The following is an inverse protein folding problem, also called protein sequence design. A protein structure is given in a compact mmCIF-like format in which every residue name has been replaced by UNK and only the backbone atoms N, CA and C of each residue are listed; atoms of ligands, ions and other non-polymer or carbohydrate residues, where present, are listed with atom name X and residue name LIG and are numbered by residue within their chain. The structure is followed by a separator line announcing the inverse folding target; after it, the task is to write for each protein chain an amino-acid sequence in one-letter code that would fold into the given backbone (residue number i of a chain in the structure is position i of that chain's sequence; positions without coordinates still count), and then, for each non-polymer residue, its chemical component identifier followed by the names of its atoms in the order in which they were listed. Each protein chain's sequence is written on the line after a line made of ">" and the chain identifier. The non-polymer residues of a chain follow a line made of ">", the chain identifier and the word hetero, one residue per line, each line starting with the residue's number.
data_IF_428274668835
#
_entry.id   IF_428274668835
#
_cell.length_a   1.000
_cell.length_b   1.000
_cell.length_c   1.000
_cell.angle_alpha   90.00
_cell.angle_beta   90.00
_cell.angle_gamma   90.00
#
_symmetry.space_group_name_H-M   'P 1'
#
loop_
_entity.id
_entity.type
_entity.pdbx_description
1 polymer ?
#
# COMPACT_ATOMS: atom_id res chain seq x y z
N UNK A 1 22.54 -11.84 7.24
CA UNK A 1 22.18 -11.73 5.25
C UNK A 1 20.60 -11.46 5.34
N UNK A 2 19.88 -10.64 5.62
CA UNK A 2 18.42 -9.94 5.30
C UNK A 2 18.05 -10.78 3.92
N UNK A 3 17.19 -11.90 4.02
CA UNK A 3 16.81 -12.10 2.74
C UNK A 3 15.74 -11.60 2.65
N UNK A 4 15.97 -10.42 1.33
CA UNK A 4 15.19 -9.92 0.39
C UNK A 4 14.00 -10.43 -0.15
N UNK A 5 13.09 -10.36 0.38
CA UNK A 5 11.40 -11.37 0.65
C UNK A 5 10.66 -10.51 -0.78
N UNK A 6 10.50 -11.15 -1.74
CA UNK A 6 9.59 -10.56 -2.56
C UNK A 6 8.73 -11.11 -2.56
N UNK A 7 7.22 -10.37 -3.48
CA UNK A 7 5.85 -11.32 -3.70
C UNK A 7 5.58 -11.04 -5.03
N UNK A 8 5.53 -12.26 -5.41
CA UNK A 8 4.28 -12.03 -6.89
C UNK A 8 2.95 -11.52 -6.73
N UNK A 9 2.33 -11.58 -7.93
CA UNK A 9 0.87 -11.15 -7.84
C UNK A 9 -0.16 -12.06 -6.61
N UNK A 10 -0.04 -13.54 -6.98
CA UNK A 10 -0.59 -14.41 -6.41
C UNK A 10 -0.22 -14.36 -4.80
N UNK A 11 1.44 -14.04 -3.86
CA UNK A 11 0.97 -13.98 -2.83
C UNK A 11 0.83 -12.64 -2.10
N UNK A 12 0.35 -10.80 -3.35
CA UNK A 12 0.30 -9.97 -2.85
C UNK A 12 -1.27 -10.41 -2.93
N UNK A 13 -2.55 -10.91 -3.33
CA UNK A 13 -3.42 -11.45 -3.46
C UNK A 13 -3.76 -12.35 -2.29
N UNK A 14 -2.87 -13.29 -1.59
CA UNK A 14 -3.19 -13.88 -0.32
C UNK A 14 -3.44 -12.59 0.86
N UNK A 15 -2.73 -11.71 0.73
CA UNK A 15 -2.27 -10.40 1.53
C UNK A 15 -3.24 -9.68 1.58
N UNK A 16 -3.72 -8.99 0.31
CA UNK A 16 -4.83 -8.02 0.32
C UNK A 16 -6.00 -8.38 -0.14
N UNK A 17 -6.97 -8.15 0.16
CA UNK A 17 -8.61 -8.54 -0.01
C UNK A 17 -9.13 -7.72 -1.61
N UNK A 18 -8.53 -7.36 -1.57
CA UNK A 18 -8.49 -6.10 -3.00
C UNK A 18 -8.83 -7.31 -4.27
N UNK A 19 -9.58 -6.27 -5.55
CA UNK A 19 -9.26 -7.32 -6.22
C UNK A 19 -9.70 -6.19 -7.51
N UNK A 20 -10.19 -6.76 -9.24
CA UNK A 20 -9.91 -6.05 -9.96
C UNK A 20 -11.65 -4.90 -10.09
N UNK A 21 -11.63 -3.95 -10.15
CA UNK A 21 -10.61 -2.77 -10.75
C UNK A 21 -9.78 -2.34 -9.48
N UNK A 22 -9.71 -2.92 -8.44
CA UNK A 22 -9.11 -1.98 -6.98
C UNK A 22 -7.88 -2.44 -6.50
N UNK A 23 -7.11 -3.58 -6.84
CA UNK A 23 -6.45 -3.90 -6.34
C UNK A 23 -5.16 -3.01 -7.40
N UNK A 24 -4.67 -2.51 -6.84
CA UNK A 24 -3.38 -1.68 -7.17
C UNK A 24 -1.68 -2.15 -6.96
N UNK A 25 -1.83 -3.07 -6.37
CA UNK A 25 0.28 -3.68 -6.17
C UNK A 25 0.12 -4.86 -7.00
N UNK A 26 1.06 -4.98 -7.81
CA UNK A 26 1.08 -5.85 -8.92
C UNK A 26 2.66 -6.56 -8.38
N UNK A 27 2.97 -6.45 -7.72
CA UNK A 27 4.62 -6.93 -7.07
C UNK A 27 5.07 -6.58 -5.90
N UNK A 28 5.55 -7.01 -4.86
CA UNK A 28 6.36 -6.44 -3.68
C UNK A 28 7.77 -6.88 -4.26
N UNK A 29 8.59 -5.84 -4.18
CA UNK A 29 10.04 -5.84 -4.44
C UNK A 29 10.53 -6.25 -3.39
N UNK A 30 10.81 -5.72 -1.98
CA UNK A 30 11.63 -5.88 -1.07
C UNK A 30 10.58 -5.43 0.22
N UNK A 31 10.85 -6.32 1.20
CA UNK A 31 9.92 -5.84 2.80
C UNK A 31 10.85 -6.27 3.76
N UNK A 32 11.18 -5.53 4.94
CA UNK A 32 11.51 -6.00 6.13
C UNK A 32 10.38 -5.92 6.72
N UNK A 33 10.45 -7.17 7.56
CA UNK A 33 8.97 -7.09 9.07
C UNK A 33 8.81 -6.02 9.66
N UNK A 34 8.32 -5.50 10.05
CA UNK A 34 7.61 -4.01 11.22
C UNK A 34 8.52 -3.26 10.43
N UNK A 35 9.08 -3.17 9.40
CA UNK A 35 10.24 -1.49 9.24
C UNK A 35 9.88 -1.13 8.14
N UNK A 36 9.50 -1.67 6.46
CA UNK A 36 9.48 -0.80 5.10
C UNK A 36 8.92 -2.16 4.22
N UNK A 37 8.49 -1.50 3.15
CA UNK A 37 7.89 -2.46 2.36
C UNK A 37 8.38 -1.60 0.88
N UNK A 38 8.87 -2.31 0.19
CA UNK A 38 8.91 -1.82 -1.47
C UNK A 38 8.20 -2.18 -2.28
N UNK A 39 6.85 -1.53 -3.25
CA UNK A 39 6.40 -2.52 -3.69
C UNK A 39 6.08 -1.53 -5.38
N UNK A 40 5.26 -2.40 -6.32
CA UNK A 40 5.06 -1.98 -7.94
C UNK A 40 4.08 -1.99 -8.02
N UNK A 41 3.62 -0.92 -8.65
CA UNK A 41 2.02 -1.03 -9.41
C UNK A 41 2.51 -0.72 -11.10
N UNK A 42 2.27 -1.25 -11.92
CA UNK A 42 2.04 -1.15 -13.18
C UNK A 42 1.05 -0.41 -13.65
N UNK A 43 1.18 1.21 -14.47
CA UNK A 43 -0.29 1.99 -14.43
C UNK A 43 0.22 1.82 -16.13
N UNK A 44 -1.13 1.20 -16.79
CA UNK A 44 -1.60 0.99 -18.12
C UNK A 44 -3.16 1.57 -17.98
N UNK A 45 -3.29 1.78 -19.90
CA UNK A 45 -4.03 2.34 -20.13
C UNK A 45 -5.70 1.64 -19.88
N UNK A 46 -5.29 -0.15 -19.69
CA UNK A 46 -6.39 -0.84 -19.42
C UNK A 46 -6.78 -0.81 -18.38
N UNK A 47 -6.72 0.53 -17.68
CA UNK A 47 -7.31 0.87 -16.02
C UNK A 47 -9.45 1.36 -16.40
N UNK A 48 -9.98 1.34 -15.53
CA UNK A 48 -11.53 1.75 -15.76
C UNK A 48 -10.84 3.25 -16.03
N UNK A 49 -10.59 4.35 -14.58
CA UNK A 49 -10.75 5.15 -14.95
C UNK A 49 -9.93 6.39 -15.52
N UNK A 50 -8.77 6.18 -16.61
CA UNK A 50 -8.31 6.44 -17.59
C UNK A 50 -9.24 7.54 -18.79
N UNK A 51 -10.37 6.51 -19.13
CA UNK A 51 -11.02 7.04 -19.89
C UNK A 51 -11.89 8.13 -19.29
N UNK A 52 -12.30 8.52 -18.28
CA UNK A 52 -12.72 9.44 -17.52
C UNK A 52 -11.59 10.85 -17.17
N UNK A 53 -10.57 10.23 -16.79
CA UNK A 53 -9.47 11.08 -16.02
C UNK A 53 -7.93 11.01 -16.88
N UNK A 54 -7.88 12.00 -17.82
CA UNK A 54 -9.39 12.66 -18.72
C UNK A 54 -9.31 12.01 -19.82
N UNK A 55 -10.19 12.60 -20.74
CA UNK A 55 -10.80 12.19 -22.33
C UNK A 55 -9.14 12.16 -23.52
N UNK A 56 -9.12 13.68 -23.07
CA UNK A 56 -8.02 14.07 -23.80
C UNK A 56 -6.73 13.91 -23.25
N UNK A 57 -6.35 13.29 -22.21
CA UNK A 57 -4.99 13.15 -21.42
C UNK A 57 -4.99 12.32 -20.45
N UNK A 58 -4.81 10.98 -20.41
CA UNK A 58 -4.95 9.76 -19.23
C UNK A 58 -3.76 10.25 -18.38
N UNK A 59 -4.59 10.71 -17.03
CA UNK A 59 -3.87 11.02 -15.95
C UNK A 59 -4.09 9.86 -14.40
N UNK A 60 -3.20 9.53 -14.04
CA UNK A 60 -3.58 8.63 -12.60
C UNK A 60 -4.13 9.27 -11.44
N UNK A 61 -5.21 9.62 -11.51
CA UNK A 61 -5.64 9.95 -10.17
C UNK A 61 -5.01 10.01 -9.29
N UNK A 62 -4.88 10.98 -8.45
CA UNK A 62 -3.75 11.64 -7.02
C UNK A 62 -4.33 10.50 -6.38
N UNK A 63 -5.38 10.25 -5.47
CA UNK A 63 -6.29 10.07 -5.04
C UNK A 63 -5.87 8.04 -5.39
N UNK A 64 -6.22 7.67 -6.13
CA UNK A 64 -5.53 6.62 -7.00
C UNK A 64 -4.53 6.32 -6.49
N UNK A 65 -3.32 7.16 -6.39
CA UNK A 65 -1.84 6.88 -6.02
C UNK A 65 -1.67 6.82 -4.35
N UNK A 66 -2.29 7.59 -4.02
CA UNK A 66 -2.21 7.38 -2.14
C UNK A 66 -3.24 5.77 -1.90
N UNK A 67 -4.57 5.74 -2.84
CA UNK A 67 -4.31 4.15 -2.51
C UNK A 67 -3.55 3.47 -2.45
N UNK A 68 -3.12 3.13 -3.63
CA UNK A 68 -2.04 2.30 -4.03
C UNK A 68 -0.87 2.24 -2.40
N UNK A 69 -0.57 3.62 -2.31
CA UNK A 69 0.52 3.20 -1.39
C UNK A 69 -0.13 2.70 0.09
N UNK A 70 -1.30 3.20 -0.10
CA UNK A 70 -2.25 2.57 1.35
C UNK A 70 -2.57 0.66 0.89
N UNK A 71 -2.48 0.57 0.48
CA UNK A 71 -2.04 -1.10 -0.41
C UNK A 71 -1.22 -1.48 0.28
N UNK A 72 0.25 -0.74 0.08
CA UNK A 72 1.83 -1.10 0.10
C UNK A 72 1.57 -1.07 1.44
N UNK A 73 1.17 -0.15 2.22
CA UNK A 73 0.88 0.00 3.32
C UNK A 73 0.35 -1.21 4.55
N UNK A 74 -0.91 -1.97 4.11
CA UNK A 74 -1.66 -2.74 4.11
C UNK A 74 -0.65 -3.85 4.50
N UNK A 75 -0.14 -4.26 3.22
CA UNK A 75 0.62 -5.21 2.84
C UNK A 75 1.90 -5.64 3.85
N UNK A 76 2.51 -4.72 4.59
CA UNK A 76 3.43 -4.41 5.48
C UNK A 76 2.93 -4.99 6.72
N UNK A 77 1.50 -4.08 7.14
CA UNK A 77 1.09 -4.60 8.15
C UNK A 77 1.03 -6.01 8.31
N UNK A 78 -0.04 -7.17 6.77
CA UNK A 78 -0.35 -8.36 6.81
C UNK A 78 0.66 -9.22 7.85
N UNK A 79 2.11 -8.48 6.60
CA UNK A 79 3.09 -9.49 6.54
C UNK A 79 4.35 -9.43 7.94
N UNK A 80 3.84 -8.15 8.41
CA UNK A 80 4.37 -7.58 9.27
C UNK A 80 3.50 -8.86 11.17
N UNK A 81 2.31 -9.04 10.63
CA UNK A 81 1.95 -9.80 11.84
C UNK A 81 1.79 -11.10 11.42
N UNK A 82 2.40 -11.25 10.52
CA UNK A 82 2.09 -12.76 9.56
C UNK A 82 0.15 -13.56 9.33
N UNK A 83 -0.30 -12.52 9.39
CA UNK A 83 -1.85 -12.28 9.31
C UNK A 83 -2.48 -12.53 7.89
N UNK A 84 -3.14 -12.86 7.59
CA UNK A 84 -4.08 -12.36 6.36
C UNK A 84 -5.62 -12.44 6.46
N UNK A 85 -6.06 -11.23 5.50
CA UNK A 85 -7.52 -10.98 5.83
C UNK A 85 -8.51 -12.16 5.46
N UNK A 86 -9.40 -11.84 6.58
CA UNK A 86 -10.81 -12.85 6.72
C UNK A 86 -11.76 -11.74 6.97
N UNK A 87 -12.65 -13.00 7.55
CA UNK A 87 -13.83 -11.75 8.43
C UNK A 87 -13.36 -11.25 9.33
N UNK A 88 -12.53 -11.48 10.00
CA UNK A 88 -12.13 -11.54 11.67
C UNK A 88 -10.85 -10.14 11.51
N UNK A 89 -9.90 -10.32 10.69
CA UNK A 89 -8.69 -9.64 10.03
C UNK A 89 -8.93 -8.39 9.24
N UNK A 90 -9.23 -7.50 9.56
CA UNK A 90 -8.70 -6.56 8.04
C UNK A 90 -8.16 -5.04 9.05
N UNK A 91 -7.86 -4.31 7.95
CA UNK A 91 -6.80 -2.98 8.17
C UNK A 91 -7.96 -1.79 7.56
N UNK A 92 -7.99 -0.86 8.19
CA UNK A 92 -8.68 0.20 7.78
C UNK A 92 -8.46 1.76 7.81
N UNK A 93 -8.26 1.96 6.70
CA UNK A 93 -7.79 3.84 6.68
C UNK A 93 -8.00 4.22 8.11
N UNK A 94 -7.49 5.32 8.95
CA UNK A 94 -8.17 6.27 10.09
C UNK A 94 -7.81 7.35 9.61
N UNK A 95 -6.79 7.89 8.30
CA UNK A 95 -6.36 8.84 8.51
C UNK A 95 -5.48 8.92 7.53
N UNK A 96 -5.08 10.01 6.66
CA UNK A 96 -4.14 10.67 5.71
C UNK A 96 -3.82 11.81 6.17
N UNK A 97 -2.36 11.65 6.24
CA UNK A 97 -1.96 13.42 6.73
C UNK A 97 -0.82 13.59 5.60
N UNK A 98 -0.77 15.20 5.27
CA UNK A 98 0.48 15.69 4.70
C UNK A 98 0.25 15.19 3.14
N UNK A 99 -0.61 14.64 2.50
CA UNK A 99 -0.65 14.28 1.34
C UNK A 99 -0.06 15.57 0.10
N UNK A 100 0.71 15.24 -0.43
CA UNK A 100 1.31 15.71 -1.99
C UNK A 100 1.84 15.22 -3.01
N UNK A 101 1.25 15.85 -4.19
CA UNK A 101 1.34 15.42 -5.28
C UNK A 101 2.04 16.69 -6.15
N UNK A 102 3.23 15.66 -6.07
CA UNK A 102 4.41 16.48 -7.31
C UNK A 102 4.59 16.49 -8.76
N UNK A 103 4.18 15.50 -9.08
CA UNK A 103 3.98 15.39 -10.57
C UNK A 103 2.94 14.22 -11.19
N UNK A 104 2.46 14.56 -12.39
CA UNK A 104 1.68 13.73 -12.93
C UNK A 104 2.12 12.26 -13.02
N UNK A 105 1.23 11.30 -12.96
CA UNK A 105 1.56 9.74 -13.58
C UNK A 105 0.55 9.35 -14.58
N UNK A 106 1.70 8.96 -15.75
CA UNK A 106 0.82 8.40 -16.83
C UNK A 106 0.60 6.87 -17.46
N UNK A 107 -0.33 6.45 -17.92
CA UNK A 107 0.01 4.99 -18.60
C UNK A 107 1.27 4.67 -19.18
N UNK A 108 1.98 3.88 -19.14
CA UNK A 108 3.31 3.36 -18.85
C UNK A 108 4.12 3.66 -18.38
N UNK A 109 3.84 4.06 -17.17
CA UNK A 109 4.84 4.51 -15.85
C UNK A 109 4.86 3.19 -15.10
N UNK A 110 6.18 2.71 -14.18
CA UNK A 110 5.94 1.69 -12.96
C UNK A 110 6.51 2.92 -12.18
N UNK A 111 5.12 2.85 -11.24
CA UNK A 111 4.98 3.44 -9.95
C UNK A 111 5.37 2.49 -9.01
N UNK A 112 6.55 2.51 -8.21
CA UNK A 112 7.24 1.91 -7.15
C UNK A 112 6.53 2.91 -5.39
N UNK A 113 6.12 2.16 -4.89
CA UNK A 113 5.19 2.29 -3.89
C UNK A 113 6.07 2.32 -2.36
N UNK A 114 6.77 2.72 -1.56
CA UNK A 114 7.33 2.42 -0.59
C UNK A 114 6.59 2.98 0.73
N UNK A 115 6.62 2.36 1.73
CA UNK A 115 5.97 2.69 2.95
C UNK A 115 7.01 2.34 4.24
N UNK A 116 6.89 2.85 5.05
CA UNK A 116 8.13 2.81 6.24
C UNK A 116 7.00 2.91 7.50
N UNK A 117 7.17 2.03 8.48
CA UNK A 117 6.63 2.25 9.68
C UNK A 117 7.37 3.48 10.69
N UNK A 118 6.48 4.02 11.20
CA UNK A 118 7.25 5.54 12.44
C UNK A 118 6.87 5.05 13.28
N UNK A 119 5.83 4.61 14.11
CA UNK A 119 4.84 4.16 15.20
C UNK A 119 3.97 3.97 15.24
N UNK A 120 3.78 2.87 16.34
CA UNK A 120 2.31 2.42 17.21
C UNK A 120 1.77 3.08 17.76
N UNK A 121 0.25 3.75 17.82
CA UNK A 121 0.12 3.89 18.96
C UNK A 121 -1.46 3.94 19.01
N UNK A 122 -1.63 3.37 20.41
CA UNK A 122 -2.53 2.41 20.51
C UNK A 122 -3.24 1.60 19.47
N UNK A 123 -2.40 0.85 18.73
CA UNK A 123 -3.12 -0.16 17.74
C UNK A 123 -3.14 0.57 16.46
N UNK A 124 -2.78 1.70 16.65
CA UNK A 124 -3.15 3.12 15.15
C UNK A 124 -1.59 2.99 14.66
N UNK A 125 -1.28 2.42 13.22
CA UNK A 125 -0.17 2.55 12.36
C UNK A 125 0.26 3.58 11.65
N UNK A 126 1.38 4.06 12.19
CA UNK A 126 1.99 5.23 11.48
C UNK A 126 2.91 5.29 10.31
N UNK A 127 2.26 5.15 8.92
CA UNK A 127 3.55 4.79 7.64
C UNK A 127 3.49 6.31 7.15
N UNK A 128 4.82 6.36 6.89
CA UNK A 128 5.49 7.19 5.84
C UNK A 128 5.37 6.40 4.50
N UNK A 129 4.81 7.01 3.94
CA UNK A 129 4.67 6.69 2.38
C UNK A 129 5.07 7.30 0.75
N UNK A 130 5.78 7.35 0.49
CA UNK A 130 6.08 7.85 -1.18
C UNK A 130 5.95 6.95 -2.36
N UNK A 131 5.57 7.55 -3.12
CA UNK A 131 5.77 6.69 -4.29
C UNK A 131 6.35 7.41 -5.47
N UNK A 132 7.06 7.25 -6.49
CA UNK A 132 8.43 7.50 -7.26
C UNK A 132 8.15 6.76 -8.61
N UNK A 133 8.34 7.78 -9.57
CA UNK A 133 8.54 7.01 -11.36
C UNK A 133 9.78 7.28 -11.55
N UNK A 134 10.28 6.12 -12.23
CA UNK A 134 11.99 6.60 -12.73
C UNK A 134 12.74 7.13 -12.01
N UNK A 135 13.02 7.27 -10.28
CA UNK A 135 13.70 7.70 -8.96
C UNK A 135 13.17 9.09 -8.84
N UNK A 136 11.92 9.66 -9.30
CA UNK A 136 11.56 11.06 -9.06
C UNK A 136 10.30 10.77 -8.08
N UNK A 137 10.01 11.46 -6.87
CA UNK A 137 8.95 11.82 -6.45
C UNK A 137 7.99 12.09 -6.56
N UNK A 138 6.54 11.34 -7.25
CA UNK A 138 5.74 12.22 -7.64
C UNK A 138 4.44 11.70 -6.70
N UNK A 139 4.39 11.82 -5.17
CA UNK A 139 3.10 12.08 -4.41
C UNK A 139 3.93 11.38 -2.94
N UNK A 140 3.57 11.79 -2.12
CA UNK A 140 3.65 11.21 -0.56
C UNK A 140 2.56 11.07 0.43
N UNK A 141 2.37 10.87 1.26
CA UNK A 141 1.88 11.00 2.77
C UNK A 141 1.60 10.14 4.08
N UNK A 142 1.76 10.66 4.79
CA UNK A 142 1.80 10.04 5.86
C UNK A 142 0.05 8.86 6.33
N UNK A 143 0.03 7.60 6.22
CA UNK A 143 -1.09 7.08 6.59
C UNK A 143 -0.73 6.16 7.77
N UNK A 144 -1.94 6.63 8.01
CA UNK A 144 -2.60 5.69 9.45
C UNK A 144 -3.77 4.32 9.17
N UNK A 145 -3.12 3.52 9.64
CA UNK A 145 -3.84 2.09 9.59
C UNK A 145 -4.35 1.72 11.03
N UNK A 146 -5.59 1.32 11.38
CA UNK A 146 -5.82 0.79 12.16
C UNK A 146 -6.18 -1.06 12.26
N UNK A 147 -5.60 -1.98 13.07
CA UNK A 147 -6.81 -3.59 12.69
C UNK A 147 -7.93 -3.05 13.27
N UNK A 148 -9.31 -3.79 12.97
CA UNK A 148 -10.33 -4.35 12.98
C UNK A 148 -9.99 -6.02 13.44
N UNK A 149 -10.15 -5.78 14.68
CA UNK A 149 -9.93 -7.56 15.30
C UNK A 149 -11.53 -7.55 16.49
N UNK A 150 -12.23 -8.36 15.42
CA UNK A 150 -13.88 -8.22 16.29
C UNK A 150 -13.24 -9.37 17.31
N UNK A 151 -13.17 -8.91 18.28
CA UNK A 151 -13.71 -9.92 19.63
C UNK A 151 -13.77 -11.39 19.80
N UNK A 152 -12.63 -11.96 19.74
CA UNK A 152 -12.11 -13.71 19.82
C UNK A 152 -11.45 -14.44 19.35
N UNK A 153 -10.59 -13.67 18.60
CA UNK A 153 -8.79 -14.21 18.43
C UNK A 153 -8.11 -13.44 19.00
N UNK A 154 -7.50 -13.43 20.41
CA UNK A 154 -7.00 -12.69 21.90
C UNK A 154 -5.69 -13.42 20.69
N UNK A 155 -4.68 -12.90 19.64
CA UNK A 155 -3.96 -12.91 19.50
C UNK A 155 -3.45 -11.74 19.75
N UNK A 156 -2.68 -11.38 20.76
CA UNK A 156 -2.08 -9.70 21.30
C UNK A 156 -1.04 -9.89 20.19
N UNK A 157 -1.38 -8.41 19.74
CA UNK A 157 -0.37 -8.15 18.83
C UNK A 157 0.57 -7.74 19.48
N UNK A 158 1.94 -8.33 19.38
CA UNK A 158 3.14 -8.60 20.01
C UNK A 158 3.62 -7.06 19.46
N UNK A 159 3.85 -6.18 20.90
CA UNK A 159 5.07 -5.15 20.72
C UNK A 159 5.71 -5.15 19.48
N UNK A 160 6.06 -4.87 18.17
CA UNK A 160 6.91 -4.65 17.49
C UNK A 160 8.06 -3.76 18.16
N UNK A 161 9.53 -4.29 18.21
CA UNK A 161 10.40 -3.62 19.11
C UNK A 161 10.53 -2.34 18.85
#
# INVERSE_FOLDING_TARGET
>A
MNDVTTLDINSVMLRLPHRYPFLLVDRVLEYVSGHSIKALKNVTYNEPFFTGHFPTRPLMPGVMIIEALAQAAGLLAFLSHNAFPDENTRFYFVGIDKARFRKPVEPGDQLILEARFERNLRGIWRLATRAEVAGEEVANALIMIAPDLKSGAGAAIGEVP
#
